data_IF_512599051045
#
_entry.id   IF_512599051045
#
_cell.length_a   1.000
_cell.length_b   1.000
_cell.length_c   1.000
_cell.angle_alpha   90.00
_cell.angle_beta   90.00
_cell.angle_gamma   90.00
#
_symmetry.space_group_name_H-M   'P 1'
#
loop_
_entity.id
_entity.type
_entity.pdbx_description
1 polymer ?
#
# COMPACT_ATOMS: atom_id res chain seq x y z
N UNK A 1 8.05 -27.88 -12.79
CA UNK A 1 7.81 -27.80 -11.47
C UNK A 1 6.50 -26.71 -10.89
N UNK A 2 5.75 -26.89 -10.44
CA UNK A 2 4.63 -25.89 -10.50
C UNK A 2 4.31 -25.30 -8.47
N UNK A 3 4.29 -24.68 -7.86
CA UNK A 3 4.45 -24.22 -6.97
C UNK A 3 3.32 -24.25 -6.36
N UNK A 4 2.43 -24.79 -5.10
CA UNK A 4 0.87 -24.60 -4.77
C UNK A 4 1.02 -24.35 -3.48
N UNK A 5 0.05 -24.28 -2.73
CA UNK A 5 0.30 -24.20 -1.27
C UNK A 5 0.22 -24.79 -0.21
N UNK A 6 0.17 -26.28 -0.91
CA UNK A 6 1.20 -27.76 -0.40
C UNK A 6 2.64 -28.17 -0.77
N UNK A 7 2.96 -26.16 -1.56
CA UNK A 7 4.36 -26.86 -1.81
C UNK A 7 4.71 -27.15 -3.42
N UNK A 8 6.05 -27.26 -3.87
CA UNK A 8 6.47 -27.47 -5.27
C UNK A 8 6.22 -28.78 -5.62
N UNK A 9 5.14 -29.19 -6.97
CA UNK A 9 5.30 -30.37 -7.47
C UNK A 9 5.66 -30.93 -9.11
N UNK A 10 5.67 -31.32 -9.55
CA UNK A 10 5.80 -31.85 -10.77
C UNK A 10 4.35 -32.04 -11.31
N UNK A 11 3.96 -30.88 -12.28
CA UNK A 11 2.35 -31.05 -12.71
C UNK A 11 2.07 -30.21 -14.17
N UNK A 12 1.03 -30.70 -14.91
CA UNK A 12 0.97 -29.75 -15.65
C UNK A 12 -0.26 -28.45 -14.98
N UNK A 13 -0.23 -26.69 -15.46
CA UNK A 13 -1.70 -26.21 -14.95
C UNK A 13 -2.19 -26.11 -16.63
N UNK A 14 -3.26 -25.92 -16.32
CA UNK A 14 -4.77 -26.14 -17.23
C UNK A 14 -5.50 -24.57 -16.91
N UNK A 15 -5.51 -23.63 -17.76
CA UNK A 15 -6.08 -22.46 -17.42
C UNK A 15 -7.35 -22.72 -18.83
N UNK A 16 -8.70 -21.96 -18.35
CA UNK A 16 -9.88 -21.95 -19.40
C UNK A 16 -10.82 -20.54 -18.57
N UNK A 17 -10.80 -19.99 -19.76
CA UNK A 17 -11.29 -18.70 -19.41
C UNK A 17 -11.04 -17.80 -18.43
N UNK A 18 -10.11 -18.10 -18.08
CA UNK A 18 -8.86 -17.10 -17.27
C UNK A 18 -8.80 -17.66 -15.82
N UNK A 19 -9.02 -18.93 -15.54
CA UNK A 19 -9.31 -19.64 -14.35
C UNK A 19 -8.69 -21.24 -14.25
N UNK A 20 -7.78 -21.42 -13.77
CA UNK A 20 -6.77 -22.66 -13.68
C UNK A 20 -8.02 -23.40 -12.40
N UNK A 21 -7.74 -24.43 -13.91
CA UNK A 21 -9.10 -25.27 -13.88
C UNK A 21 -8.41 -27.05 -13.12
N UNK A 22 -7.25 -26.75 -13.58
CA UNK A 22 -6.40 -28.07 -12.93
C UNK A 22 -4.56 -28.08 -12.60
N UNK A 23 -4.58 -28.72 -11.70
CA UNK A 23 -2.96 -28.79 -11.23
C UNK A 23 -3.16 -30.33 -11.37
N UNK A 24 -2.03 -31.53 -12.18
CA UNK A 24 -2.18 -32.03 -11.96
C UNK A 24 -1.14 -32.76 -13.10
N UNK A 25 -0.69 -33.84 -12.71
CA UNK A 25 0.80 -34.53 -13.60
C UNK A 25 0.51 -34.70 -15.07
N UNK A 26 -0.55 -34.95 -15.57
CA UNK A 26 -1.14 -34.75 -16.77
C UNK A 26 -2.54 -33.79 -17.09
N UNK A 27 -2.35 -32.58 -17.42
CA UNK A 27 -3.86 -31.61 -17.39
C UNK A 27 -3.76 -31.59 -18.92
N UNK A 28 -2.55 -32.50 -19.94
CA UNK A 28 -3.27 -31.55 -21.56
C UNK A 28 -4.56 -32.10 -21.69
N UNK A 29 -5.38 -31.40 -22.03
CA UNK A 29 -6.92 -32.02 -23.14
C UNK A 29 -6.50 -31.85 -24.72
N UNK A 30 -7.21 -31.74 -25.28
CA UNK A 30 -7.05 -32.05 -26.87
C UNK A 30 -7.41 -30.63 -27.31
N UNK A 31 -6.55 -30.15 -28.17
CA UNK A 31 -7.02 -28.91 -28.55
C UNK A 31 -6.62 -27.44 -28.09
N UNK A 32 -6.01 -27.18 -26.59
CA UNK A 32 -5.17 -26.72 -25.60
C UNK A 32 -4.25 -26.22 -26.89
N UNK A 33 -3.90 -24.89 -26.33
CA UNK A 33 -2.93 -24.00 -26.81
C UNK A 33 -1.75 -24.39 -25.33
N UNK A 34 -0.63 -25.48 -25.84
CA UNK A 34 0.18 -25.64 -24.47
C UNK A 34 1.53 -24.86 -24.83
N UNK A 35 1.81 -24.79 -23.93
CA UNK A 35 3.27 -23.45 -23.55
C UNK A 35 3.95 -24.39 -22.59
N UNK A 36 5.14 -24.95 -23.69
CA UNK A 36 6.09 -25.61 -22.83
C UNK A 36 7.08 -25.04 -21.98
N UNK A 37 7.01 -25.70 -20.54
CA UNK A 37 7.86 -24.99 -19.36
C UNK A 37 8.41 -25.79 -18.80
N UNK A 38 9.06 -26.81 -19.51
CA UNK A 38 10.03 -28.16 -19.31
C UNK A 38 11.31 -27.54 -18.29
N UNK A 39 11.44 -28.08 -17.07
CA UNK A 39 12.86 -27.60 -16.53
C UNK A 39 12.70 -25.98 -15.72
N UNK A 40 11.64 -25.39 -16.27
CA UNK A 40 11.19 -24.11 -15.37
C UNK A 40 10.62 -24.60 -13.80
N UNK A 41 9.99 -23.14 -13.10
CA UNK A 41 9.48 -23.00 -12.27
C UNK A 41 8.42 -22.10 -12.76
N UNK A 42 6.92 -22.60 -12.44
CA UNK A 42 6.05 -21.82 -12.70
C UNK A 42 5.55 -21.35 -11.07
N UNK A 43 5.04 -20.36 -10.85
CA UNK A 43 4.92 -19.52 -9.78
C UNK A 43 3.21 -18.76 -9.99
N UNK A 44 2.76 -18.99 -9.15
CA UNK A 44 1.54 -17.49 -9.04
C UNK A 44 2.16 -16.14 -9.15
N UNK A 45 1.12 -15.83 -10.17
CA UNK A 45 2.00 -14.25 -10.40
C UNK A 45 2.24 -13.39 -8.85
N UNK A 46 2.95 -12.52 -9.16
CA UNK A 46 3.85 -11.98 -7.74
C UNK A 46 2.07 -10.36 -7.71
N UNK A 47 2.49 -10.07 -6.78
CA UNK A 47 1.03 -9.12 -6.02
C UNK A 47 2.16 -8.24 -5.14
N UNK A 48 2.11 -6.69 -5.59
CA UNK A 48 2.59 -5.97 -5.45
C UNK A 48 1.80 -4.60 -4.34
N UNK A 49 1.79 -5.13 -3.30
CA UNK A 49 1.06 -3.96 -2.90
C UNK A 49 1.38 -2.49 -2.10
N UNK A 50 2.28 -1.75 -3.21
CA UNK A 50 2.73 -0.81 -2.42
C UNK A 50 3.31 -0.51 -3.97
N UNK A 51 2.87 0.28 -4.60
CA UNK A 51 3.62 0.91 -5.98
C UNK A 51 3.13 2.34 -6.19
N UNK A 52 4.12 3.32 -7.03
CA UNK A 52 3.11 5.16 -6.87
C UNK A 52 3.31 4.88 -8.47
N UNK A 53 1.94 4.92 -8.85
CA UNK A 53 1.96 5.19 -10.58
C UNK A 53 2.37 6.59 -10.72
N UNK A 54 2.35 7.51 -9.43
CA UNK A 54 2.35 8.99 -9.93
C UNK A 54 1.30 9.58 -10.96
N UNK A 55 0.00 9.02 -10.97
CA UNK A 55 -0.82 9.14 -12.28
C UNK A 55 -2.34 9.32 -11.35
N UNK A 56 -3.13 10.06 -11.43
CA UNK A 56 -2.74 11.64 -11.94
C UNK A 56 -2.07 12.53 -11.26
N UNK A 57 -0.84 13.11 -11.60
CA UNK A 57 -1.02 14.67 -11.01
C UNK A 57 0.58 14.65 -11.87
N UNK A 58 1.13 13.45 -12.04
CA UNK A 58 2.48 13.58 -12.48
C UNK A 58 3.08 12.31 -13.12
N UNK A 59 2.31 12.19 -14.11
CA UNK A 59 2.26 11.56 -15.35
C UNK A 59 3.75 11.16 -16.12
N UNK A 60 4.42 12.67 -16.42
CA UNK A 60 6.27 12.69 -16.65
C UNK A 60 7.02 11.27 -15.57
N UNK A 61 6.36 11.41 -14.61
CA UNK A 61 7.57 10.26 -13.86
C UNK A 61 7.12 9.07 -14.10
N UNK A 62 5.73 8.93 -13.70
CA UNK A 62 5.13 7.16 -14.10
C UNK A 62 3.76 7.70 -14.13
N UNK A 63 3.18 6.45 -15.16
CA UNK A 63 1.47 6.39 -14.96
C UNK A 63 1.34 5.01 -15.14
N UNK A 64 -0.10 4.79 -15.01
CA UNK A 64 -0.14 3.34 -14.80
C UNK A 64 -0.27 2.07 -16.37
N UNK A 65 0.32 3.11 -17.19
CA UNK A 65 0.65 2.43 -18.67
C UNK A 65 2.01 1.53 -18.66
N UNK A 66 3.14 2.39 -18.18
CA UNK A 66 4.45 2.10 -17.77
C UNK A 66 4.30 1.31 -16.55
N UNK A 67 3.60 1.66 -15.71
CA UNK A 67 4.02 1.09 -14.12
C UNK A 67 3.34 -0.39 -14.32
N UNK A 68 2.69 -0.65 -14.98
CA UNK A 68 1.71 -2.14 -15.12
C UNK A 68 2.54 -2.77 -16.54
N UNK A 69 3.23 -2.10 -17.15
CA UNK A 69 3.60 -2.88 -18.08
C UNK A 69 5.09 -3.20 -17.63
N UNK A 70 5.66 -2.53 -16.89
CA UNK A 70 7.17 -2.99 -15.88
C UNK A 70 6.77 -4.37 -15.17
N UNK A 71 5.84 -3.90 -14.28
CA UNK A 71 5.34 -5.08 -13.47
C UNK A 71 4.97 -6.65 -14.35
N UNK A 72 4.34 -6.43 -15.50
CA UNK A 72 3.83 -7.75 -15.98
C UNK A 72 5.39 -8.03 -16.81
N UNK A 73 6.13 -7.44 -16.77
CA UNK A 73 7.43 -7.43 -17.81
C UNK A 73 8.29 -8.49 -16.60
N UNK A 74 8.31 -8.05 -15.23
CA UNK A 74 8.74 -8.21 -14.04
C UNK A 74 8.00 -9.76 -13.31
N UNK A 75 6.79 -10.06 -13.90
CA UNK A 75 5.87 -11.34 -12.95
C UNK A 75 5.04 -11.06 -12.18
N UNK A 76 5.01 -9.38 -11.94
CA UNK A 76 3.91 -9.03 -11.00
C UNK A 76 2.83 -8.91 -11.74
N UNK A 77 1.49 -9.71 -11.55
CA UNK A 77 0.26 -9.82 -11.94
C UNK A 77 -1.38 -8.50 -11.25
N UNK A 78 -0.57 -8.42 -10.09
CA UNK A 78 -1.53 -7.40 -9.62
C UNK A 78 -0.68 -6.29 -9.05
N UNK A 79 -1.37 -4.85 -9.09
CA UNK A 79 -0.39 -4.23 -7.95
C UNK A 79 -1.59 -3.04 -7.49
N UNK A 80 -1.16 -2.46 -6.36
CA UNK A 80 -2.19 -1.97 -5.17
C UNK A 80 -1.59 -0.51 -5.26
N UNK A 81 -1.42 0.85 -6.01
CA UNK A 81 -1.38 2.08 -6.15
C UNK A 81 -1.45 2.88 -4.64
N UNK A 82 -0.54 3.40 -4.45
CA UNK A 82 -0.94 4.32 -3.17
C UNK A 82 -1.73 5.85 -3.32
N UNK A 83 -2.19 5.84 -2.32
CA UNK A 83 -3.10 7.34 -2.57
C UNK A 83 -2.81 8.64 -2.56
N UNK A 84 -1.58 8.95 -2.73
CA UNK A 84 -0.45 10.16 -2.51
C UNK A 84 -0.61 10.38 -4.29
N UNK A 85 -1.56 10.46 -4.94
CA UNK A 85 -1.62 11.44 -6.28
C UNK A 85 -2.12 12.44 -5.89
N UNK A 86 -1.99 13.77 -7.31
CA UNK A 86 -2.69 14.76 -7.00
C UNK A 86 -3.95 14.70 -8.55
N UNK A 87 -5.22 14.69 -7.83
CA UNK A 87 -5.60 14.90 -6.18
C UNK A 87 -5.09 13.68 -5.63
N UNK A 88 -4.91 13.61 -3.95
CA UNK A 88 -4.72 12.57 -3.54
C UNK A 88 -6.16 11.66 -3.31
N UNK A 89 -6.15 10.24 -2.72
CA UNK A 89 -7.31 9.46 -2.56
C UNK A 89 -8.09 9.88 -1.66
N UNK A 90 -8.74 10.45 -1.32
CA UNK A 90 -9.07 11.31 0.11
C UNK A 90 -10.57 11.35 0.06
N UNK A 91 -11.29 10.68 -0.69
CA UNK A 91 -12.86 11.11 -1.05
C UNK A 91 -13.48 9.80 -2.15
N UNK A 92 -14.14 9.67 -2.10
CA UNK A 92 -14.67 7.89 -3.67
C UNK A 92 -14.91 8.84 -4.61
N UNK A 93 -15.20 9.56 -5.02
CA UNK A 93 -15.22 10.44 -6.64
C UNK A 93 -14.04 10.36 -6.85
N UNK A 94 -12.86 10.75 -6.10
CA UNK A 94 -10.96 10.61 -6.68
C UNK A 94 -11.18 9.09 -6.78
N UNK A 95 -11.32 8.49 -6.25
CA UNK A 95 -10.82 6.75 -6.18
C UNK A 95 -11.42 6.47 -7.26
N UNK A 96 -13.04 7.08 -7.48
CA UNK A 96 -13.44 6.43 -8.98
C UNK A 96 -12.72 6.91 -10.40
N UNK A 97 -12.80 8.08 -10.03
CA UNK A 97 -11.85 9.01 -11.28
C UNK A 97 -10.84 8.15 -11.38
N UNK A 98 -9.73 7.89 -10.47
CA UNK A 98 -8.41 6.89 -10.36
C UNK A 98 -8.51 6.03 -10.92
N UNK A 99 -9.36 5.43 -10.56
CA UNK A 99 -9.74 3.88 -11.22
C UNK A 99 -10.52 3.65 -12.70
N UNK A 100 -11.32 4.88 -12.86
CA UNK A 100 -11.79 4.89 -14.65
C UNK A 100 -10.37 5.06 -15.21
N UNK A 101 -9.57 5.75 -14.95
CA UNK A 101 -8.13 6.71 -15.33
C UNK A 101 -7.22 4.96 -15.54
N UNK A 102 -6.63 4.43 -14.62
CA UNK A 102 -6.03 3.23 -14.17
C UNK A 102 -6.59 1.74 -15.23
N UNK A 103 -8.02 1.65 -15.40
CA UNK A 103 -8.57 1.27 -16.08
C UNK A 103 -8.42 1.02 -17.73
N UNK A 104 -8.49 2.33 -18.26
CA UNK A 104 -7.81 2.16 -19.46
C UNK A 104 -6.50 2.64 -19.94
N UNK A 105 -5.47 2.41 -18.69
CA UNK A 105 -4.02 2.62 -19.20
C UNK A 105 -4.08 0.60 -18.55
N UNK A 106 -3.73 -0.37 -17.15
CA UNK A 106 -3.47 -0.93 -16.91
C UNK A 106 -3.41 -2.19 -17.47
N UNK A 107 -2.06 -2.97 -17.72
CA UNK A 107 -1.80 -4.28 -18.05
C UNK A 107 -2.08 -5.51 -17.37
N UNK A 108 -1.90 -5.37 -16.16
CA UNK A 108 -2.04 -5.96 -14.96
C UNK A 108 -3.51 -5.63 -14.22
N UNK A 109 -3.77 -6.53 -12.91
CA UNK A 109 -5.11 -5.90 -12.36
C UNK A 109 -4.37 -4.98 -11.96
N UNK A 110 -5.05 -4.71 -10.73
CA UNK A 110 -4.93 -3.22 -9.74
C UNK A 110 -5.89 -3.32 -8.47
N UNK A 111 -5.48 -2.45 -7.38
CA UNK A 111 -6.01 -1.96 -6.07
C UNK A 111 -5.60 -0.92 -5.98
N UNK A 112 -6.35 -0.12 -5.14
CA UNK A 112 -6.22 1.39 -4.97
C UNK A 112 -6.50 1.87 -3.52
N UNK A 113 -5.49 2.12 -2.42
CA UNK A 113 -5.51 2.42 -1.53
C UNK A 113 -5.71 3.91 -1.41
N UNK A 114 -6.78 4.15 -0.36
CA UNK A 114 -7.44 5.02 0.32
C UNK A 114 -6.63 6.14 1.37
N UNK A 115 -6.73 7.42 1.07
CA UNK A 115 -5.71 8.12 2.00
C UNK A 115 -6.81 8.66 3.24
N UNK A 116 -5.84 8.01 4.58
CA UNK A 116 -6.30 8.79 5.46
C UNK A 116 -5.91 10.21 5.93
N UNK A 117 -6.00 11.07 6.58
CA UNK A 117 -6.15 12.55 6.67
C UNK A 117 -6.25 12.82 8.29
N UNK A 118 -5.80 14.01 9.00
CA UNK A 118 -6.46 13.57 10.67
C UNK A 118 -7.52 14.17 10.28
N UNK A 119 -8.16 15.10 9.29
CA UNK A 119 -9.76 15.18 9.34
C UNK A 119 -10.45 14.43 8.47
N UNK A 120 -10.26 12.73 8.55
CA UNK A 120 -11.13 11.81 8.04
C UNK A 120 -12.37 11.68 8.84
N UNK A 121 -13.39 11.37 8.37
CA UNK A 121 -14.67 10.46 9.27
C UNK A 121 -14.75 9.27 8.87
N UNK A 122 -15.75 8.80 9.90
CA UNK A 122 -16.25 7.28 9.53
C UNK A 122 -17.06 7.33 8.58
N UNK A 123 -17.66 8.17 8.14
CA UNK A 123 -18.43 8.35 6.73
C UNK A 123 -17.52 8.28 5.33
N UNK A 124 -16.70 9.17 5.46
CA UNK A 124 -15.82 8.94 4.62
C UNK A 124 -14.81 8.12 4.59
N UNK A 125 -14.55 7.58 5.59
CA UNK A 125 -13.68 5.61 5.28
C UNK A 125 -14.82 4.70 4.37
N UNK A 126 -16.36 4.79 5.12
CA UNK A 126 -17.38 3.82 4.62
C UNK A 126 -17.60 4.29 2.96
N UNK A 127 -17.56 5.85 2.62
CA UNK A 127 -17.77 6.12 1.26
C UNK A 127 -16.63 5.58 0.66
N UNK A 128 -15.49 5.56 0.70
CA UNK A 128 -14.48 4.95 -0.04
C UNK A 128 -14.16 3.26 -0.37
N UNK A 129 -14.76 2.96 0.84
CA UNK A 129 -14.62 1.49 0.95
C UNK A 129 -16.25 1.34 -0.14
N UNK A 130 -16.83 1.78 0.19
CA UNK A 130 -18.10 1.38 -0.88
C UNK A 130 -17.56 1.65 -2.24
N UNK A 131 -16.90 3.08 -2.76
CA UNK A 131 -16.34 2.85 -3.86
C UNK A 131 -15.05 2.03 -4.51
N UNK A 132 -14.83 0.80 -3.42
CA UNK A 132 -14.09 0.06 -3.85
C UNK A 132 -12.13 -0.21 -3.38
N UNK A 133 -12.22 0.87 -2.42
CA UNK A 133 -10.88 0.91 -1.49
C UNK A 133 -10.38 -0.40 -1.70
N UNK A 134 -9.06 -0.57 -1.74
CA UNK A 134 -8.66 -1.92 -1.25
C UNK A 134 -8.07 -1.83 0.22
N UNK A 135 -7.97 -0.56 0.62
CA UNK A 135 -7.34 -0.68 2.43
C UNK A 135 -7.37 0.89 2.27
N UNK A 136 -6.97 1.34 3.49
CA UNK A 136 -6.31 3.17 4.05
C UNK A 136 -5.00 2.79 4.09
N UNK A 137 -4.57 3.93 4.02
CA UNK A 137 -2.97 4.42 4.06
C UNK A 137 -2.94 5.28 4.59
N UNK A 138 -2.53 5.54 5.92
CA UNK A 138 -1.91 7.01 6.51
C UNK A 138 -0.43 7.32 6.52
N UNK A 139 -0.49 8.15 6.60
CA UNK A 139 1.32 9.05 6.17
C UNK A 139 1.10 9.74 7.55
N UNK A 140 1.90 8.79 8.22
CA UNK A 140 2.16 9.98 10.25
C UNK A 140 3.10 10.66 10.08
N UNK A 141 3.92 11.03 9.19
CA UNK A 141 4.87 12.00 9.23
C UNK A 141 5.05 12.87 8.48
N UNK A 142 3.84 13.02 7.46
CA UNK A 142 3.44 14.25 6.03
C UNK A 142 2.00 14.41 6.07
N UNK A 143 2.25 16.27 6.07
CA UNK A 143 1.09 16.97 5.83
C UNK A 143 0.55 16.89 4.57
N UNK A 144 -0.57 17.52 4.86
CA UNK A 144 -1.55 17.55 3.83
C UNK A 144 -1.92 19.25 3.19
N UNK A 145 -1.39 19.27 1.85
CA UNK A 145 -1.25 20.34 1.59
C UNK A 145 -3.44 20.91 1.03
N UNK A 146 -3.66 21.55 1.79
CA UNK A 146 -5.80 21.39 0.87
C UNK A 146 -5.69 22.24 0.06
N UNK A 147 -5.04 23.00 -0.30
CA UNK A 147 -5.22 23.78 -1.67
C UNK A 147 -4.19 22.64 -2.99
N UNK A 148 -3.20 22.25 -2.87
CA UNK A 148 -2.77 21.23 -4.05
C UNK A 148 -3.44 20.12 -3.96
N UNK A 149 -4.22 19.27 -3.01
CA UNK A 149 -5.07 18.33 -2.54
C UNK A 149 -3.91 17.56 -2.69
N UNK A 150 -2.56 17.64 -1.46
CA UNK A 150 -1.40 16.46 -2.15
C UNK A 150 -0.82 16.52 -0.78
N UNK A 151 -0.20 15.16 -0.89
CA UNK A 151 0.49 14.79 0.70
C UNK A 151 1.80 15.44 0.54
N UNK A 152 2.50 16.35 1.21
CA UNK A 152 3.91 16.40 1.15
C UNK A 152 4.55 15.97 2.14
N UNK A 153 5.75 15.66 2.09
CA UNK A 153 6.86 15.86 3.14
C UNK A 153 7.22 16.73 3.78
N UNK A 154 6.62 16.69 4.46
CA UNK A 154 6.97 18.54 5.15
C UNK A 154 6.00 18.38 6.96
N UNK A 155 6.86 18.50 7.76
CA UNK A 155 5.95 18.67 9.23
C UNK A 155 5.88 19.92 9.58
N UNK A 156 6.05 20.93 8.87
CA UNK A 156 6.15 22.44 9.05
C UNK A 156 4.63 22.67 8.85
N UNK A 157 3.93 22.98 9.70
CA UNK A 157 3.05 23.45 9.97
C UNK A 157 2.25 25.07 10.38
N UNK A 158 3.17 25.53 10.24
CA UNK A 158 3.18 27.16 10.28
C UNK A 158 3.05 27.55 9.07
N UNK A 159 2.70 27.08 7.96
CA UNK A 159 1.48 27.10 6.80
C UNK A 159 -0.04 26.77 7.25
N UNK A 160 -0.93 28.08 7.19
CA UNK A 160 -2.26 27.93 7.23
C UNK A 160 -2.97 26.63 6.16
N UNK A 161 -1.91 26.55 4.67
CA UNK A 161 -3.03 25.46 3.94
C UNK A 161 -2.67 24.12 4.20
N UNK A 162 -1.25 23.89 5.32
CA UNK A 162 -1.20 22.58 6.00
C UNK A 162 -2.03 22.00 6.56
N UNK A 163 -2.48 20.65 6.56
CA UNK A 163 -3.46 20.16 7.67
C UNK A 163 -2.25 19.13 8.36
N UNK A 164 -2.49 19.03 9.46
CA UNK A 164 -1.23 18.02 10.15
C UNK A 164 -1.09 16.47 9.68
N UNK A 165 -0.25 15.88 10.29
CA UNK A 165 -0.30 14.18 9.49
C UNK A 165 -1.47 13.53 10.59
N UNK A 166 -2.18 12.92 10.29
CA UNK A 166 -2.70 11.60 11.06
C UNK A 166 -2.38 11.73 12.41
N UNK A 167 -3.06 11.89 13.37
CA UNK A 167 -2.30 11.29 14.53
C UNK A 167 -2.35 10.30 15.16
N UNK A 168 -1.83 9.42 16.02
CA UNK A 168 -2.67 8.30 17.21
C UNK A 168 -4.38 8.35 17.24
N UNK A 169 -4.50 9.74 18.27
CA UNK A 169 -6.10 9.44 18.30
C UNK A 169 -6.90 9.65 17.66
N UNK A 170 -6.08 9.96 16.05
CA UNK A 170 -7.07 9.90 14.54
C UNK A 170 -6.98 8.81 14.20
N UNK A 171 -5.84 7.79 14.12
CA UNK A 171 -5.95 6.28 13.99
C UNK A 171 -7.04 5.23 15.18
N UNK A 172 -7.26 6.16 16.75
CA UNK A 172 -8.22 5.27 17.62
C UNK A 172 -9.24 5.89 17.12
N UNK A 173 -9.52 6.83 16.78
CA UNK A 173 -10.90 7.68 16.46
C UNK A 173 -11.79 6.82 15.44
N UNK A 174 -11.00 6.27 14.03
CA UNK A 174 -11.28 5.61 13.11
C UNK A 174 -11.38 4.09 13.45
N UNK A 175 -10.27 3.50 14.25
CA UNK A 175 -10.29 2.31 14.53
C UNK A 175 -11.41 1.69 14.30
N UNK A 176 -12.35 1.85 14.60
CA UNK A 176 -13.69 0.64 14.46
C UNK A 176 -14.37 1.06 13.35
N UNK A 177 -14.64 2.08 12.70
CA UNK A 177 -14.98 1.60 11.73
C UNK A 177 -14.28 1.05 10.47
N UNK A 178 -12.96 1.25 10.92
CA UNK A 178 -11.90 0.37 10.01
C UNK A 178 -11.79 -1.42 9.94
N UNK A 179 -12.05 -1.77 11.83
CA UNK A 179 -12.24 -2.74 12.00
C UNK A 179 -13.40 -3.27 11.24
N UNK A 180 -14.43 -2.70 11.17
CA UNK A 180 -16.45 -2.98 10.82
C UNK A 180 -15.88 -2.91 9.33
N UNK A 181 -15.05 -2.59 8.63
CA UNK A 181 -15.20 -2.63 7.03
C UNK A 181 -14.08 -4.11 6.94
N UNK A 182 -13.14 -4.23 7.58
CA UNK A 182 -12.63 -5.16 7.24
C UNK A 182 -11.66 -5.08 6.03
N UNK A 183 -11.16 -3.80 5.71
CA UNK A 183 -10.24 -3.41 4.93
C UNK A 183 -8.96 -3.18 5.93
N UNK A 184 -7.77 -3.34 5.24
CA UNK A 184 -6.39 -3.62 6.11
C UNK A 184 -5.91 -1.90 5.75
N UNK A 185 -5.16 -1.49 7.21
CA UNK A 185 -4.65 0.10 7.37
C UNK A 185 -3.14 -0.34 7.09
N UNK A 186 -2.65 0.01 6.11
CA UNK A 186 -1.45 0.61 5.78
C UNK A 186 -1.24 1.79 6.54
N UNK A 187 0.37 2.12 7.01
CA UNK A 187 1.04 3.17 7.83
C UNK A 187 2.33 3.38 6.76
N UNK A 188 2.88 4.58 7.18
CA UNK A 188 3.95 4.86 6.68
C UNK A 188 4.33 5.38 8.06
N UNK A 189 5.59 4.81 9.05
CA UNK A 189 5.43 5.13 10.28
C UNK A 189 6.63 5.64 10.55
N UNK A 190 6.47 7.48 10.50
CA UNK A 190 6.98 8.01 11.43
C UNK A 190 6.89 8.81 12.26
N UNK A 191 6.92 9.29 13.34
CA UNK A 191 6.86 10.05 14.55
C UNK A 191 6.81 11.52 14.31
N UNK A 192 6.02 12.97 13.83
CA UNK A 192 6.24 13.60 13.61
C UNK A 192 7.15 14.69 14.65
N UNK A 193 6.45 14.38 15.67
CA UNK A 193 7.34 14.84 16.84
C UNK A 193 8.85 14.76 17.03
N UNK A 194 9.25 13.33 16.62
CA UNK A 194 10.77 13.04 16.59
C UNK A 194 11.31 13.35 15.24
N UNK A 195 10.78 13.07 14.23
CA UNK A 195 10.75 13.86 13.18
C UNK A 195 11.21 15.54 13.11
N UNK A 196 10.39 16.19 13.74
CA UNK A 196 10.54 17.69 13.79
C UNK A 196 12.16 18.04 14.71
N UNK A 197 12.03 16.73 16.09
CA UNK A 197 13.35 17.93 16.03
C UNK A 197 14.55 16.97 15.76
N UNK A 198 14.49 16.43 14.73
CA UNK A 198 16.18 15.58 14.55
C UNK A 198 15.63 16.62 12.90
N UNK A 199 14.76 17.34 12.14
CA UNK A 199 15.14 18.41 11.30
C UNK A 199 16.56 19.23 11.19
N UNK A 200 17.04 18.65 9.81
CA UNK A 200 18.23 19.53 9.45
C UNK A 200 18.05 19.67 8.30
N UNK A 201 18.53 20.80 7.39
CA UNK A 201 19.23 20.73 5.88
C UNK A 201 19.82 19.41 5.39
N UNK A 202 19.44 18.88 4.48
CA UNK A 202 19.83 17.76 3.80
C UNK A 202 21.10 18.32 2.53
N UNK A 203 22.06 18.18 2.75
CA UNK A 203 23.14 18.32 2.07
C UNK A 203 23.76 17.17 1.84
N UNK A 204 23.63 16.25 2.69
CA UNK A 204 24.31 14.77 2.09
C UNK A 204 23.43 13.97 2.67
N UNK A 205 23.34 12.34 2.59
CA UNK A 205 22.84 11.28 2.55
C UNK A 205 22.81 11.25 4.35
N UNK A 206 23.89 10.95 4.92
CA UNK A 206 23.87 10.76 5.98
C UNK A 206 23.20 12.24 6.95
N UNK A 207 22.64 13.34 6.37
CA UNK A 207 21.61 14.23 6.88
C UNK A 207 20.58 13.27 7.06
N UNK A 208 20.10 13.12 6.13
CA UNK A 208 19.16 12.67 5.60
C UNK A 208 18.52 10.86 6.47
N UNK A 209 19.65 10.61 6.75
CA UNK A 209 19.58 9.26 8.07
C UNK A 209 19.45 9.80 9.38
N UNK A 210 19.85 10.94 9.85
CA UNK A 210 20.33 12.02 10.85
C UNK A 210 18.90 12.87 10.77
N UNK A 211 18.27 13.16 9.93
CA UNK A 211 17.04 13.89 9.87
C UNK A 211 15.74 12.53 10.41
N UNK A 212 16.30 11.68 10.17
CA UNK A 212 15.10 10.30 10.12
C UNK A 212 15.74 9.21 11.20
N UNK A 213 15.49 9.30 12.45
CA UNK A 213 16.16 8.27 12.82
C UNK A 213 15.28 7.54 13.48
N UNK A 214 15.99 6.08 13.81
CA UNK A 214 15.43 4.75 13.99
C UNK A 214 14.30 4.77 14.66
N UNK A 215 14.35 5.78 15.96
CA UNK A 215 13.44 5.76 17.29
C UNK A 215 11.89 6.50 16.43
N UNK A 216 11.48 7.64 15.54
CA UNK A 216 10.59 8.02 15.01
C UNK A 216 9.73 6.96 13.95
N UNK A 217 10.54 5.55 13.50
CA UNK A 217 9.74 4.44 13.10
C UNK A 217 9.54 3.44 14.10
N UNK A 218 9.89 2.95 14.97
CA UNK A 218 10.12 2.44 16.28
C UNK A 218 8.48 2.86 17.05
N UNK A 219 8.52 4.61 17.42
CA UNK A 219 7.46 5.36 18.18
C UNK A 219 5.96 4.40 17.40
N UNK A 220 6.40 4.82 16.49
CA UNK A 220 4.79 5.16 15.58
C UNK A 220 4.52 3.55 15.30
N UNK A 221 5.55 2.67 15.15
CA UNK A 221 4.89 1.63 14.68
C UNK A 221 4.30 0.53 16.13
N UNK A 222 4.77 1.19 17.10
CA UNK A 222 4.29 0.65 18.61
C UNK A 222 3.25 0.74 19.09
N UNK A 223 3.15 2.60 18.72
CA UNK A 223 2.17 3.08 18.73
C UNK A 223 0.43 2.66 18.03
N UNK A 224 0.62 2.28 16.90
CA UNK A 224 -0.14 2.27 16.03
C UNK A 224 -0.53 0.28 16.05
N UNK A 225 0.57 -0.49 16.43
CA UNK A 225 -0.23 -2.02 16.87
C UNK A 225 -1.07 -1.89 17.59
N UNK A 226 -0.23 -1.11 18.95
CA UNK A 226 -1.48 -1.24 20.21
C UNK A 226 -2.93 -0.36 19.89
N UNK A 227 -2.89 0.78 19.08
CA UNK A 227 -4.22 1.16 18.21
C UNK A 227 -4.88 -0.28 17.38
N UNK A 228 -4.05 -1.02 16.42
CA UNK A 228 -4.89 -1.96 15.93
C UNK A 228 -4.98 -3.56 16.46
N UNK A 229 -4.34 -4.01 17.48
CA UNK A 229 -4.69 -4.71 18.21
C UNK A 229 -5.93 -4.41 19.18
N UNK A 230 -6.10 -3.47 19.58
CA UNK A 230 -7.12 -3.25 20.44
C UNK A 230 -9.07 -3.16 19.89
N UNK A 231 -8.62 -3.24 18.65
CA UNK A 231 -9.99 -3.54 17.86
C UNK A 231 -9.73 -4.51 16.39
N UNK A 232 -8.79 -5.32 16.43
CA UNK A 232 -8.56 -6.55 15.43
C UNK A 232 -8.54 -5.75 14.31
N UNK A 233 -7.89 -4.86 13.96
CA UNK A 233 -7.46 -4.13 12.70
C UNK A 233 -5.74 -4.76 12.06
N UNK A 234 -6.09 -5.09 10.63
CA UNK A 234 -5.02 -5.95 10.21
C UNK A 234 -4.12 -4.67 9.78
N UNK A 235 -2.98 -4.61 10.76
CA UNK A 235 -2.00 -3.38 9.97
C UNK A 235 -1.15 -3.55 9.37
N UNK A 236 -0.95 -3.01 8.30
CA UNK A 236 0.03 -3.19 7.29
C UNK A 236 1.26 -2.49 7.50
N UNK A 237 2.77 -2.71 7.79
CA UNK A 237 4.07 -1.36 8.16
C UNK A 237 4.23 -1.51 6.32
N UNK A 238 4.35 -0.30 6.23
CA UNK A 238 5.13 -0.44 5.03
C UNK A 238 6.25 0.12 5.27
N UNK A 239 7.04 -0.89 4.06
CA UNK A 239 8.90 -0.19 3.70
C UNK A 239 9.32 0.02 5.19
N UNK A 240 9.35 -1.03 6.38
CA UNK A 240 9.97 -1.09 7.37
C UNK A 240 11.67 -0.93 7.41
N UNK A 241 12.04 0.12 7.88
CA UNK A 241 13.34 0.23 7.81
C UNK A 241 14.17 0.26 8.69
N UNK A 242 14.41 0.16 9.55
CA UNK A 242 14.88 -0.03 10.74
C UNK A 242 15.20 -1.08 12.07
N UNK A 243 16.42 -1.68 12.39
CA UNK A 243 16.17 -2.67 13.50
C UNK A 243 15.16 -2.28 14.34
N UNK A 244 15.01 -1.20 14.72
CA UNK A 244 14.21 -1.14 16.25
C UNK A 244 12.56 -0.52 15.39
N UNK A 245 12.09 -0.29 14.38
CA UNK A 245 11.22 -0.91 13.59
C UNK A 245 10.61 -2.45 14.11
N UNK A 246 11.72 -2.75 13.63
CA UNK A 246 11.41 -4.84 12.89
C UNK A 246 11.31 -4.81 14.44
N UNK A 247 12.12 -4.70 15.82
CA UNK A 247 11.60 -4.90 16.89
C UNK A 247 10.07 -4.63 17.44
N UNK A 248 9.78 -3.67 17.27
CA UNK A 248 8.97 -3.35 17.51
C UNK A 248 7.57 -3.90 16.82
N UNK A 249 7.77 -4.22 15.30
CA UNK A 249 6.57 -4.70 14.80
C UNK A 249 6.90 -6.40 15.04
N UNK A 250 7.77 -7.20 15.74
CA UNK A 250 8.07 -8.49 16.56
C UNK A 250 7.46 -8.54 17.69
N UNK A 251 7.51 -7.42 18.86
CA UNK A 251 6.47 -7.65 19.84
C UNK A 251 4.96 -7.09 19.92
N UNK A 252 4.50 -6.66 18.56
CA UNK A 252 3.00 -6.56 18.26
C UNK A 252 3.10 -7.81 17.84
N UNK A 253 3.20 -8.84 17.24
CA UNK A 253 2.75 -9.56 16.78
C UNK A 253 2.79 -11.04 17.98
N UNK A 254 3.84 -10.99 18.79
CA UNK A 254 3.80 -11.86 19.98
C UNK A 254 2.55 -11.56 21.02
N UNK A 255 1.81 -10.90 20.38
CA UNK A 255 0.48 -10.50 21.67
C UNK A 255 -0.59 -11.20 21.00
N UNK A 256 -0.63 -11.43 19.72
CA UNK A 256 -2.47 -11.81 18.92
C UNK A 256 -2.12 -12.78 18.58
#
# INVERSE_FOLDING_TARGET
MVFTPDGPREADVRVADGVITEVERSAAGRGARVIDVSGMYVLPGAIDVHVHSRDPGFPDKEDFGTLTSAAAAGGVTTVIDMPNTVPAVDAAGVLEAKAALAHAKARVDFGLWALIRSSSTPEQLAGLAAAGATGFKAYLGYAYSRSRKQVLYSVDLGNQDLEAPPDYGTLARLAPVIAELGLPLAIHAEDPGILKTFRRPYETYADVLAGQPPEAEAVAISAAAAVARQHGIHLHIAHLSSAAGLFAAEIGRAHV
#
